data_IF_232120761574
#
_entry.id   IF_232120761574
#
_cell.length_a   1.000
_cell.length_b   1.000
_cell.length_c   1.000
_cell.angle_alpha   90.00
_cell.angle_beta   90.00
_cell.angle_gamma   90.00
#
_symmetry.space_group_name_H-M   'P 1'
#
loop_
_entity.id
_entity.type
_entity.pdbx_description
1 polymer ?
#
# COMPACT_ATOMS: atom_id res chain seq x y z
N UNK A 1 -14.70 -10.74 -10.82
CA UNK A 1 -14.10 -11.55 -9.06
C UNK A 1 -12.45 -10.92 -8.72
N UNK A 2 -11.31 -10.57 -9.59
CA UNK A 2 -10.38 -10.22 -8.82
C UNK A 2 -10.43 -8.71 -8.46
N UNK A 3 -11.33 -7.93 -9.03
CA UNK A 3 -10.98 -6.43 -8.97
C UNK A 3 -12.31 -6.34 -7.14
N UNK A 4 -12.79 -7.11 -6.65
CA UNK A 4 -13.78 -7.23 -5.68
C UNK A 4 -12.70 -7.80 -4.28
N UNK A 5 -12.06 -8.78 -4.86
CA UNK A 5 -11.10 -8.92 -4.27
C UNK A 5 -10.14 -7.80 -3.69
N UNK A 6 -9.42 -7.30 -4.99
CA UNK A 6 -8.32 -5.75 -4.45
C UNK A 6 -9.16 -4.95 -3.68
N UNK A 7 -10.39 -4.59 -3.76
CA UNK A 7 -11.47 -3.60 -2.98
C UNK A 7 -11.38 -4.16 -2.13
N UNK A 8 -11.84 -5.30 -1.92
CA UNK A 8 -11.94 -5.72 0.38
C UNK A 8 -10.65 -5.73 0.81
N UNK A 9 -9.57 -5.94 -0.08
CA UNK A 9 -8.38 -5.99 0.74
C UNK A 9 -7.49 -4.38 0.92
N UNK A 10 -8.30 -3.31 0.12
CA UNK A 10 -8.16 -1.98 0.40
C UNK A 10 -8.98 -1.84 1.24
N UNK A 11 -9.94 -2.35 1.66
CA UNK A 11 -10.39 -1.75 2.73
C UNK A 11 -10.16 -2.36 4.46
N UNK A 12 -9.99 -3.85 4.29
CA UNK A 12 -8.83 -4.28 5.21
C UNK A 12 -7.69 -3.90 5.58
N UNK A 13 -6.81 -3.13 4.39
CA UNK A 13 -5.71 -2.54 4.58
C UNK A 13 -5.39 -1.45 5.09
N UNK A 14 -6.62 -0.39 4.98
CA UNK A 14 -7.30 0.50 5.77
C UNK A 14 -7.20 0.49 7.00
N UNK A 15 -8.51 -0.18 7.24
CA UNK A 15 -9.01 0.00 8.83
C UNK A 15 -7.70 -0.76 9.29
N UNK A 16 -7.66 -2.37 9.60
CA UNK A 16 -6.48 -2.55 10.27
C UNK A 16 -5.61 -1.57 11.11
N UNK A 17 -4.36 -1.24 10.26
CA UNK A 17 -3.55 -0.20 10.76
C UNK A 17 -4.06 1.04 11.56
N UNK A 18 -4.99 1.37 10.34
CA UNK A 18 -5.72 2.50 11.48
C UNK A 18 -6.32 2.15 12.76
N UNK A 19 -7.19 0.70 12.62
CA UNK A 19 -7.97 0.88 13.77
C UNK A 19 -6.73 0.75 15.26
N UNK A 20 -5.18 0.58 14.50
CA UNK A 20 -3.85 0.70 15.66
C UNK A 20 -3.58 1.87 16.35
N UNK A 21 -3.52 2.25 15.15
CA UNK A 21 -3.01 3.81 14.86
C UNK A 21 -3.95 4.78 15.50
N UNK A 22 -4.72 4.84 15.50
CA UNK A 22 -6.20 5.83 15.74
C UNK A 22 -6.19 6.03 17.58
N UNK A 23 -6.22 4.97 18.05
CA UNK A 23 -6.05 4.95 19.73
C UNK A 23 -4.86 5.30 20.12
N UNK A 24 -3.56 4.77 19.59
CA UNK A 24 -2.45 5.32 19.86
C UNK A 24 -2.36 6.77 19.53
N UNK A 25 -2.75 7.87 18.72
CA UNK A 25 -3.17 8.93 17.99
C UNK A 25 -3.51 9.89 19.47
N UNK A 26 -4.97 9.14 19.58
CA UNK A 26 -5.78 9.37 20.77
C UNK A 26 -4.94 9.58 21.82
N UNK A 27 -4.15 8.78 22.35
CA UNK A 27 -3.71 8.70 23.85
C UNK A 27 -2.11 9.07 23.70
N UNK A 28 -1.46 8.76 22.89
CA UNK A 28 0.01 9.84 22.78
C UNK A 28 0.23 10.88 21.66
N UNK A 29 -0.73 11.34 20.76
CA UNK A 29 -0.47 12.43 20.00
C UNK A 29 0.29 12.26 18.90
N UNK A 30 0.72 13.10 18.37
CA UNK A 30 1.91 12.70 17.22
C UNK A 30 3.09 12.47 17.89
N UNK A 31 3.24 11.73 18.52
CA UNK A 31 4.51 11.27 19.23
C UNK A 31 5.04 10.33 18.17
N UNK A 32 6.02 10.85 17.64
CA UNK A 32 6.62 10.08 16.27
C UNK A 32 7.81 9.07 17.33
N UNK A 33 8.75 9.88 17.98
CA UNK A 33 9.68 9.31 19.43
C UNK A 33 9.07 7.77 19.44
N UNK A 34 8.13 7.85 20.10
CA UNK A 34 7.01 6.79 21.18
C UNK A 34 6.71 5.98 20.58
N UNK A 35 6.17 6.21 19.06
CA UNK A 35 5.94 5.16 17.85
C UNK A 35 7.10 4.53 17.57
N UNK A 36 8.50 5.06 17.10
CA UNK A 36 9.59 4.27 16.74
C UNK A 36 9.97 3.15 18.09
N UNK A 37 9.99 3.83 19.34
CA UNK A 37 9.94 3.18 20.21
C UNK A 37 9.31 1.56 21.04
N UNK A 38 7.82 2.16 20.70
CA UNK A 38 7.08 0.64 20.54
C UNK A 38 7.20 -0.12 19.53
N UNK A 39 7.28 0.44 17.94
CA UNK A 39 7.94 -0.55 17.10
C UNK A 39 9.10 -1.40 17.07
N UNK A 40 10.19 -0.60 17.82
CA UNK A 40 11.20 -1.42 17.75
C UNK A 40 11.77 -2.30 19.76
N UNK A 41 10.20 -2.33 20.42
CA UNK A 41 10.34 -2.62 21.59
C UNK A 41 10.58 -4.03 21.74
N UNK A 42 10.41 -5.07 20.74
CA UNK A 42 10.59 -6.05 21.11
C UNK A 42 10.72 -6.63 19.36
N UNK A 43 12.03 -7.84 19.38
CA UNK A 43 12.43 -8.29 18.51
C UNK A 43 11.39 -9.22 17.46
N UNK A 44 10.00 -8.78 17.81
CA UNK A 44 8.89 -9.46 16.49
C UNK A 44 8.60 -7.96 16.27
N UNK A 45 8.15 -7.40 16.99
CA UNK A 45 7.62 -6.01 16.37
C UNK A 45 8.53 -5.18 15.53
N UNK A 46 9.77 -5.58 15.79
CA UNK A 46 11.20 -4.60 15.04
C UNK A 46 11.18 -5.49 13.41
N UNK A 47 10.65 -6.84 13.38
CA UNK A 47 10.93 -7.68 12.21
C UNK A 47 9.77 -7.24 11.25
N UNK A 48 8.54 -7.17 11.96
CA UNK A 48 7.65 -6.64 11.56
C UNK A 48 7.37 -5.26 11.16
N UNK A 49 8.36 -4.27 11.82
CA UNK A 49 8.31 -2.69 11.24
C UNK A 49 9.45 -2.66 9.96
N UNK A 50 11.06 -3.68 10.11
CA UNK A 50 11.53 -4.05 8.85
C UNK A 50 11.11 -4.56 7.68
N UNK A 51 9.94 -5.61 8.03
CA UNK A 51 9.57 -6.16 6.79
C UNK A 51 8.89 -5.26 6.19
N UNK A 52 7.86 -4.06 6.47
CA UNK A 52 6.86 -3.22 6.31
C UNK A 52 7.98 -2.11 4.95
N UNK A 53 9.32 -1.48 5.65
CA UNK A 53 10.05 -0.84 5.51
C UNK A 53 10.02 -1.48 3.95
N UNK A 54 10.96 -2.77 3.86
CA UNK A 54 11.41 -3.20 2.25
C UNK A 54 10.45 -3.34 1.53
N UNK A 55 9.05 -3.94 2.19
CA UNK A 55 7.93 -4.35 1.55
C UNK A 55 7.69 -3.26 0.77
N UNK A 56 7.60 -1.86 1.38
CA UNK A 56 7.65 -0.32 1.21
C UNK A 56 8.31 -0.22 -0.67
N UNK A 57 9.73 -0.16 -0.28
CA UNK A 57 10.35 0.05 -1.20
C UNK A 57 10.25 -0.50 -2.01
N UNK A 58 10.12 -1.80 -1.90
CA UNK A 58 9.38 -2.65 -3.16
C UNK A 58 8.62 -2.36 -3.80
N UNK A 59 7.30 -1.93 -3.52
CA UNK A 59 6.43 -1.33 -4.01
C UNK A 59 6.50 0.12 -4.46
N UNK A 60 7.01 0.75 -4.38
CA UNK A 60 7.75 2.68 -5.03
C UNK A 60 8.55 1.51 -5.98
N UNK A 61 9.22 0.70 -6.43
CA UNK A 61 9.93 0.31 -7.49
C UNK A 61 8.58 -0.42 -8.68
N UNK A 62 8.28 -1.45 -8.05
CA UNK A 62 6.91 -2.11 -8.29
C UNK A 62 5.85 -1.04 -8.82
N UNK A 63 5.81 -0.20 -8.45
CA UNK A 63 4.80 0.97 -8.84
C UNK A 63 5.01 1.83 -10.09
N UNK A 64 6.45 2.12 -9.67
CA UNK A 64 7.20 3.18 -10.61
C UNK A 64 7.60 2.22 -12.19
N UNK A 65 8.31 1.11 -12.22
CA UNK A 65 8.55 -0.16 -13.29
C UNK A 65 7.38 -0.49 -13.88
N UNK A 66 6.10 -0.58 -13.66
CA UNK A 66 4.99 -1.23 -13.85
C UNK A 66 4.53 -0.42 -14.75
N UNK A 67 3.98 0.71 -13.42
CA UNK A 67 3.07 2.00 -14.06
C UNK A 67 3.95 2.70 -15.60
N UNK A 68 4.94 2.55 -15.43
CA UNK A 68 5.56 3.64 -16.50
C UNK A 68 5.18 2.55 -18.04
N UNK A 69 5.51 0.92 -17.80
CA UNK A 69 5.03 0.04 -18.37
C UNK A 69 3.98 0.16 -18.81
N UNK A 70 2.86 0.55 -18.28
CA UNK A 70 1.45 0.14 -19.14
C UNK A 70 0.98 1.57 -19.25
N UNK A 71 1.75 2.77 -19.15
CA UNK A 71 1.60 3.87 -19.56
C UNK A 71 0.40 4.37 -18.56
N UNK A 72 0.53 4.05 -17.09
CA UNK A 72 -0.47 5.05 -16.29
C UNK A 72 -0.09 6.05 -15.67
N UNK A 73 -0.86 7.14 -16.04
CA UNK A 73 -0.94 8.45 -15.52
C UNK A 73 -0.84 8.52 -13.88
N UNK A 74 -0.61 9.41 -13.53
CA UNK A 74 -0.68 9.76 -11.74
C UNK A 74 -0.23 8.89 -10.82
N UNK A 75 1.00 8.13 -11.27
CA UNK A 75 1.72 6.80 -10.29
C UNK A 75 1.64 7.71 -9.05
N UNK A 76 1.76 9.22 -8.48
CA UNK A 76 2.47 9.44 -7.16
C UNK A 76 1.00 9.39 -6.80
N UNK A 77 -0.82 9.20 -6.98
CA UNK A 77 -1.25 8.12 -6.03
C UNK A 77 -1.21 7.44 -5.09
N UNK A 78 -0.46 6.54 -5.73
CA UNK A 78 -0.35 5.37 -4.90
C UNK A 78 0.55 5.49 -3.94
N UNK A 79 1.51 6.42 -4.12
CA UNK A 79 2.29 6.62 -3.04
C UNK A 79 2.29 7.02 -2.34
N UNK A 80 1.32 8.18 -2.56
CA UNK A 80 0.79 9.44 -1.63
C UNK A 80 -0.42 8.00 -0.69
N UNK A 81 -1.26 7.63 -1.02
CA UNK A 81 -1.84 6.99 -0.66
C UNK A 81 -1.10 5.40 0.42
N UNK A 82 0.04 4.77 -0.24
CA UNK A 82 0.62 4.24 0.60
C UNK A 82 1.32 5.33 2.07
N UNK A 83 2.17 6.21 1.50
CA UNK A 83 2.24 7.43 2.47
C UNK A 83 1.49 7.44 3.93
N UNK A 84 -0.06 8.09 3.35
CA UNK A 84 -1.09 8.40 4.28
C UNK A 84 -1.46 7.14 4.96
N UNK A 85 -1.77 5.64 3.82
CA UNK A 85 -2.36 4.69 5.09
C UNK A 85 -1.32 3.46 5.37
N UNK A 86 -0.34 3.00 4.07
CA UNK A 86 0.07 2.28 4.56
C UNK A 86 0.49 1.21 3.16
N UNK A 87 1.98 0.03 2.94
CA UNK A 87 1.67 -0.74 2.25
C UNK A 87 0.61 -1.67 2.10
N UNK A 88 -0.06 -1.49 3.09
CA UNK A 88 -1.30 -2.44 2.61
C UNK A 88 -2.68 -1.86 1.81
N UNK A 89 -2.43 -0.82 2.24
CA UNK A 89 -3.76 -0.11 0.98
C UNK A 89 -2.98 0.62 -0.73
N UNK A 90 -1.40 1.02 -0.70
CA UNK A 90 -1.16 1.21 -2.03
C UNK A 90 -1.19 0.13 -2.59
N UNK A 91 -0.55 -1.71 -2.51
CA UNK A 91 -0.36 -2.71 -3.12
C UNK A 91 -2.18 -3.09 -3.63
N UNK A 92 -2.90 -2.99 -3.37
CA UNK A 92 -4.50 -3.24 -3.57
C UNK A 92 -5.09 -2.57 -4.48
N UNK A 93 -5.04 -0.84 -3.91
CA UNK A 93 -5.50 -0.05 -5.03
C UNK A 93 -4.17 0.55 -6.31
N UNK A 94 -2.99 0.01 -6.68
CA UNK A 94 -2.35 -0.22 -7.35
C UNK A 94 -2.72 -1.38 -8.28
N UNK A 95 -3.30 -2.26 -7.76
CA UNK A 95 -3.26 -3.80 -8.31
C UNK A 95 -4.59 -3.51 -8.98
N UNK A 96 -5.53 -2.97 -8.73
CA UNK A 96 -6.96 -2.34 -8.92
C UNK A 96 -6.72 -1.55 -10.21
N UNK A 97 -6.31 -0.66 -10.41
CA UNK A 97 -5.88 0.12 -11.40
C UNK A 97 -5.09 -0.77 -12.57
N UNK A 98 -4.25 -1.21 -11.88
CA UNK A 98 -3.49 -2.10 -13.28
C UNK A 98 -4.48 -2.98 -13.79
N UNK A 99 -5.73 -3.70 -12.75
CA UNK A 99 -6.64 -4.94 -13.68
C UNK A 99 -7.12 -4.01 -14.75
N UNK A 100 -7.54 -2.68 -14.09
CA UNK A 100 -8.90 -1.89 -15.24
C UNK A 100 -7.52 -1.08 -16.52
N UNK A 101 -6.78 -1.16 -16.45
CA UNK A 101 -6.19 -0.98 -17.69
C UNK A 101 -5.39 -2.00 -18.23
N UNK A 102 -5.34 -3.01 -17.68
CA UNK A 102 -5.18 -4.26 -19.17
C UNK A 102 -6.47 -4.79 -19.57
N UNK A 103 -7.72 -4.94 -18.66
CA UNK A 103 -9.20 -5.09 -19.67
C UNK A 103 -9.39 -3.96 -20.60
N UNK A 104 -8.63 -2.92 -20.26
CA UNK A 104 -8.96 -1.78 -21.14
C UNK A 104 -8.45 -1.91 -22.42
N UNK A 105 -7.04 -2.51 -22.74
CA UNK A 105 -5.84 -2.70 -23.17
C UNK A 105 -6.52 -4.13 -24.45
N UNK A 106 -7.61 -3.84 -25.70
CA UNK A 106 -8.16 -4.85 -26.56
C UNK A 106 -6.58 -5.83 -27.26
N UNK A 107 -7.02 -7.05 -26.56
CA UNK A 107 -6.13 -7.89 -27.56
C UNK A 107 -6.22 -7.56 -29.07
N UNK A 108 -5.26 -7.20 -29.27
CA UNK A 108 -5.29 -6.91 -31.11
C UNK A 108 -4.77 -8.47 -31.68
N UNK A 109 -6.21 -8.65 -31.53
CA UNK A 109 -6.14 -10.40 -32.75
C UNK A 109 -5.67 -9.80 -33.87
N UNK A 110 -4.68 -9.83 -34.34
CA UNK A 110 -4.38 -9.65 -35.39
C UNK A 110 -4.51 -10.51 -36.45
N UNK A 111 -5.81 -10.66 -36.91
CA UNK A 111 -6.10 -11.84 -37.98
C UNK A 111 -5.28 -11.60 -39.26
#
# INVERSE_FOLDING_TARGET
MLKTIYFILCILGTVLPLSQFVPFLIQNGLDVNLFIEELFANRISAFFGMDVIVSSLVLWIFVYWEGSRLGMKNLWIYIASHLLVGVSLGLPLFLLMRQRKLEETPVEFKT
#
